data_IF_142526101219
#
_entry.id   IF_142526101219
#
_cell.length_a   1.000
_cell.length_b   1.000
_cell.length_c   1.000
_cell.angle_alpha   90.00
_cell.angle_beta   90.00
_cell.angle_gamma   90.00
#
_symmetry.space_group_name_H-M   'P 1'
#
loop_
_entity.id
_entity.type
_entity.pdbx_description
1 polymer ?
#
# COMPACT_ATOMS: atom_id res chain seq x y z
N UNK A 1 12.36 -11.55 -12.10
CA UNK A 1 12.60 -10.74 -10.03
C UNK A 1 11.42 -9.41 -9.84
N UNK A 2 10.56 -9.11 -9.54
CA UNK A 2 9.68 -7.91 -9.94
C UNK A 2 10.37 -7.04 -8.76
N UNK A 3 11.06 -6.17 -9.17
CA UNK A 3 11.59 -4.97 -8.36
C UNK A 3 10.12 -3.81 -7.79
N UNK A 4 10.36 -3.65 -6.84
CA UNK A 4 9.31 -2.76 -6.53
C UNK A 4 9.81 -1.14 -6.31
N UNK A 5 9.43 -0.31 -6.99
CA UNK A 5 9.79 0.53 -6.75
C UNK A 5 9.56 1.50 -5.42
N UNK A 6 9.67 1.06 -4.53
CA UNK A 6 9.51 1.18 -3.09
C UNK A 6 9.76 3.36 -2.91
N UNK A 7 10.98 3.49 -3.60
CA UNK A 7 11.01 4.75 -3.59
C UNK A 7 10.09 6.06 -3.79
N UNK A 8 9.39 5.59 -5.45
CA UNK A 8 8.24 6.24 -5.95
C UNK A 8 7.27 6.08 -5.09
N UNK A 9 6.54 4.83 -4.21
CA UNK A 9 5.80 4.68 -3.48
C UNK A 9 5.89 5.74 -1.86
N UNK A 10 7.32 5.70 -1.36
CA UNK A 10 7.93 6.80 -0.45
C UNK A 10 7.73 8.25 -0.88
N UNK A 11 8.17 8.55 -1.81
CA UNK A 11 7.86 10.07 -2.66
C UNK A 11 6.26 10.03 -2.95
N UNK A 12 5.66 9.43 -2.77
CA UNK A 12 3.58 9.20 -3.11
C UNK A 12 3.06 9.88 -2.21
N UNK A 13 3.59 8.84 -0.82
CA UNK A 13 3.28 8.99 0.47
C UNK A 13 3.68 10.31 0.96
N UNK A 14 4.67 10.77 1.01
CA UNK A 14 5.23 12.60 1.32
C UNK A 14 4.19 13.67 0.44
N UNK A 15 4.64 13.16 -0.70
CA UNK A 15 3.75 14.00 -1.22
C UNK A 15 2.50 14.51 -1.20
N UNK A 16 1.64 13.35 -0.77
CA UNK A 16 0.64 13.60 -0.24
C UNK A 16 -0.10 13.60 0.86
N UNK A 17 1.12 14.09 1.76
CA UNK A 17 1.45 14.06 3.45
C UNK A 17 0.54 13.35 3.97
N UNK A 18 0.24 12.10 3.29
CA UNK A 18 0.00 10.93 4.46
C UNK A 18 0.47 10.50 5.24
N UNK A 19 -0.43 10.31 6.75
CA UNK A 19 -0.01 10.06 7.63
C UNK A 19 -0.34 8.36 7.75
N UNK A 20 -1.47 7.99 7.74
CA UNK A 20 -1.87 6.66 7.40
C UNK A 20 -2.38 5.66 6.65
N UNK A 21 -1.27 5.20 5.85
CA UNK A 21 -0.99 4.29 4.59
C UNK A 21 -1.46 2.78 4.71
N UNK A 22 -2.17 2.53 3.89
CA UNK A 22 -2.32 0.47 4.18
C UNK A 22 -1.83 0.19 2.71
N UNK A 23 -0.99 -0.74 3.08
CA UNK A 23 -0.40 -1.75 2.34
C UNK A 23 -0.91 -2.71 1.94
N UNK A 24 -1.71 -2.62 0.26
CA UNK A 24 -2.50 -3.86 0.28
C UNK A 24 -1.70 -4.56 -1.11
N UNK A 25 -1.33 -6.06 -1.10
CA UNK A 25 -0.65 -6.71 -1.07
C UNK A 25 -1.47 -8.38 -1.75
N UNK A 26 -0.88 -8.89 -3.00
CA UNK A 26 -1.67 -9.63 -3.26
C UNK A 26 -0.82 -11.02 -2.46
N UNK A 27 -1.26 -11.97 -2.44
CA UNK A 27 -0.64 -13.38 -1.61
C UNK A 27 0.44 -13.41 -1.93
N UNK A 28 1.15 -13.34 -3.10
CA UNK A 28 2.78 -13.64 -3.18
C UNK A 28 3.74 -12.75 -3.14
N UNK A 29 3.00 -11.81 -2.47
CA UNK A 29 3.92 -10.74 -2.16
C UNK A 29 3.86 -10.77 -0.81
N UNK A 30 2.71 -10.90 0.30
CA UNK A 30 2.58 -10.90 1.62
C UNK A 30 4.00 -11.48 2.11
N UNK A 31 4.97 -12.44 2.14
CA UNK A 31 6.00 -12.86 2.78
C UNK A 31 7.30 -11.67 2.47
N UNK A 32 6.87 -10.40 1.86
CA UNK A 32 7.48 -9.39 1.72
C UNK A 32 6.96 -8.05 2.62
N UNK A 33 6.00 -8.48 2.83
CA UNK A 33 4.88 -7.31 3.64
C UNK A 33 5.91 -6.67 4.60
N UNK A 34 6.42 -6.92 5.24
CA UNK A 34 7.19 -6.49 6.55
C UNK A 34 8.91 -5.88 6.05
N UNK A 35 9.37 -6.35 4.93
CA UNK A 35 10.60 -5.20 4.41
C UNK A 35 10.10 -4.55 3.93
N UNK A 36 8.93 -4.30 3.23
CA UNK A 36 7.95 -2.93 2.44
C UNK A 36 7.59 -1.88 3.60
N UNK A 37 7.24 -2.25 4.63
CA UNK A 37 6.66 -1.68 5.66
C UNK A 37 7.76 -1.12 6.54
N UNK A 38 8.78 -1.56 6.86
CA UNK A 38 9.94 -1.17 7.26
C UNK A 38 11.01 -0.21 6.60
N UNK A 39 10.99 -0.20 5.25
CA UNK A 39 11.28 0.90 4.29
C UNK A 39 10.29 2.21 4.20
N UNK A 40 9.53 1.90 3.96
CA UNK A 40 8.31 3.17 4.08
C UNK A 40 8.21 3.84 5.31
N UNK A 41 8.38 2.69 6.48
CA UNK A 41 8.56 3.51 7.88
C UNK A 41 9.70 4.58 7.85
N UNK A 42 10.77 4.16 7.18
CA UNK A 42 12.30 4.79 7.52
C UNK A 42 12.42 5.71 6.43
N UNK A 43 11.49 6.02 5.58
CA UNK A 43 11.31 6.71 4.15
C UNK A 43 10.42 7.97 4.20
N UNK A 44 9.25 7.70 5.02
CA UNK A 44 8.55 8.53 5.16
C UNK A 44 7.80 8.90 6.78
N UNK A 45 7.04 9.92 7.18
CA UNK A 45 6.57 9.52 8.80
C UNK A 45 5.27 9.26 8.73
N UNK A 46 4.61 8.11 8.13
CA UNK A 46 3.50 7.83 7.87
C UNK A 46 3.76 6.83 8.77
N UNK A 47 2.40 6.26 9.24
CA UNK A 47 1.94 5.17 10.19
C UNK A 47 1.71 4.25 8.89
N UNK A 48 2.77 3.03 9.06
CA UNK A 48 2.01 2.01 7.97
C UNK A 48 1.63 0.69 8.07
N UNK A 49 0.35 0.74 7.79
CA UNK A 49 -0.31 -0.64 7.95
C UNK A 49 -0.74 -1.98 7.10
N UNK A 50 -0.32 -3.17 7.26
CA UNK A 50 -0.61 -4.38 6.47
C UNK A 50 -1.69 -5.09 6.41
N UNK A 51 -2.57 -4.70 5.08
CA UNK A 51 -3.63 -5.49 4.73
C UNK A 51 -3.79 -7.11 4.91
N UNK A 52 -4.65 -7.59 5.83
CA UNK A 52 -4.46 -8.67 6.54
C UNK A 52 -5.83 -9.45 5.72
N UNK A 53 -6.69 -8.90 4.70
CA UNK A 53 -7.77 -9.54 3.69
C UNK A 53 -7.47 -10.38 2.77
N UNK A 54 -7.86 -10.64 1.62
CA UNK A 54 -7.92 -11.06 0.44
C UNK A 54 -7.06 -9.72 -0.30
N UNK A 55 -6.75 -10.09 -1.61
CA UNK A 55 -6.14 -9.35 -2.20
C UNK A 55 -6.46 -9.80 -3.62
N UNK A 56 -7.23 -9.84 -4.35
CA UNK A 56 -7.43 -11.13 -5.95
C UNK A 56 -7.36 -10.60 -6.96
N UNK A 57 -6.99 -9.00 -7.18
CA UNK A 57 -7.03 -7.68 -7.98
C UNK A 57 -7.28 -6.65 -7.87
N UNK A 58 -7.48 -5.92 -8.86
CA UNK A 58 -6.96 -4.28 -8.92
C UNK A 58 -8.73 -4.09 -8.17
N UNK A 59 -9.67 -4.85 -8.72
CA UNK A 59 -10.70 -4.67 -7.98
C UNK A 59 -11.10 -4.96 -7.04
N UNK A 60 -10.21 -5.42 -5.66
CA UNK A 60 -10.22 -5.96 -4.67
C UNK A 60 -9.89 -4.74 -3.73
N UNK A 61 -10.07 -3.15 -3.95
CA UNK A 61 -9.76 -2.66 -2.96
C UNK A 61 -10.12 -2.46 -1.75
N UNK A 62 -9.55 -2.10 -0.70
CA UNK A 62 -10.05 -2.50 0.73
C UNK A 62 -10.57 -0.92 1.34
N UNK A 63 -11.67 -0.50 0.42
CA UNK A 63 -11.84 1.28 0.23
C UNK A 63 -12.85 1.29 1.58
N UNK A 64 -13.80 0.60 2.68
CA UNK A 64 -13.98 0.60 3.80
C UNK A 64 -13.06 0.89 5.03
N UNK A 65 -11.91 0.79 4.71
CA UNK A 65 -10.55 0.92 5.27
C UNK A 65 -10.46 2.57 6.01
N UNK A 66 -10.96 3.59 4.90
CA UNK A 66 -11.11 5.24 5.00
C UNK A 66 -12.20 5.07 6.42
N UNK A 67 -12.94 4.22 6.67
CA UNK A 67 -13.48 4.18 7.89
C UNK A 67 -12.69 4.22 9.21
N UNK A 68 -11.37 3.72 9.38
CA UNK A 68 -10.86 3.58 10.38
C UNK A 68 -9.32 4.40 10.54
N UNK A 69 -10.07 5.57 9.27
CA UNK A 69 -9.13 6.69 9.06
C UNK A 69 -7.79 6.33 8.32
N UNK A 70 -7.45 5.12 7.44
CA UNK A 70 -6.65 5.08 6.31
C UNK A 70 -6.87 6.23 5.87
N UNK A 71 -5.87 6.85 4.94
CA UNK A 71 -5.74 8.92 3.83
C UNK A 71 -5.09 8.15 3.10
N UNK A 72 -4.43 6.82 2.65
CA UNK A 72 -3.62 6.23 1.50
C UNK A 72 -3.81 4.76 1.36
N UNK A 73 -4.01 4.12 0.40
CA UNK A 73 -3.68 3.21 -0.12
C UNK A 73 -2.92 2.56 -0.97
N UNK A 74 -1.51 2.21 -0.79
CA UNK A 74 -0.78 1.19 -2.04
C UNK A 74 -1.14 -0.24 -2.15
N UNK A 75 -1.62 0.06 -3.45
CA UNK A 75 -1.61 -1.40 -3.90
C UNK A 75 -0.84 -1.73 -4.87
N UNK A 76 -0.03 -3.17 -4.44
CA UNK A 76 0.97 -3.57 -5.46
C UNK A 76 0.31 -4.77 -6.40
N UNK A 77 1.01 -4.75 -7.30
CA UNK A 77 0.65 -5.88 -8.08
C UNK A 77 -0.13 -6.01 -9.06
N UNK A 78 -0.98 -4.63 -9.11
CA UNK A 78 -2.19 -4.72 -10.37
C UNK A 78 -1.72 -3.24 -10.57
N UNK A 79 -2.25 -3.55 -12.34
CA UNK A 79 -2.73 -1.97 -12.64
C UNK A 79 -3.70 -1.21 -12.43
N UNK A 80 -3.55 0.07 -12.55
CA UNK A 80 -4.65 1.37 -11.98
C UNK A 80 -6.38 0.56 -12.41
N UNK A 81 -6.65 0.00 -11.22
CA UNK A 81 -8.37 -0.21 -11.67
C UNK A 81 -8.96 1.45 -12.42
N UNK A 82 -9.50 0.81 -13.28
CA UNK A 82 -10.29 2.52 -14.29
C UNK A 82 -11.83 2.09 -13.46
N UNK A 83 -12.31 2.65 -12.54
CA UNK A 83 -13.82 2.76 -12.41
C UNK A 83 -14.25 3.75 -13.20
N UNK A 84 -14.92 3.91 -14.14
CA UNK A 84 -15.70 4.65 -14.87
C UNK A 84 -17.08 5.33 -13.97
#
# INVERSE_FOLDING_TARGET
MYEFNLQEAAKEISSNNAKKVLLHLPDGLKPKANKIQDYLKKETNAEIFIWAGSCYGSCDLPIESKNIGIDMIIHFGHTKWRIK
#
